data_IF_040984618721
#
_entry.id   IF_040984618721
#
_cell.length_a   1.000
_cell.length_b   1.000
_cell.length_c   1.000
_cell.angle_alpha   90.00
_cell.angle_beta   90.00
_cell.angle_gamma   90.00
#
_symmetry.space_group_name_H-M   'P 1'
#
loop_
_entity.id
_entity.type
_entity.pdbx_description
1 polymer ?
#
# COMPACT_ATOMS: atom_id res chain seq x y z
N UNK A 1 -21.51 31.18 -31.68
CA UNK A 1 -22.64 30.86 -30.65
C UNK A 1 -23.02 29.21 -31.23
N UNK A 2 -22.45 28.18 -30.40
CA UNK A 2 -23.13 26.96 -30.87
C UNK A 2 -23.90 26.84 -30.21
N UNK A 3 -24.86 26.24 -31.08
CA UNK A 3 -26.18 26.17 -30.81
C UNK A 3 -26.27 25.06 -29.69
N UNK A 4 -26.87 24.97 -28.52
CA UNK A 4 -27.13 24.03 -27.79
C UNK A 4 -28.16 23.08 -28.17
N UNK A 5 -27.65 22.13 -28.93
CA UNK A 5 -28.55 20.54 -28.99
C UNK A 5 -29.63 20.29 -28.17
N UNK A 6 -30.58 20.21 -28.87
CA UNK A 6 -31.70 20.01 -27.89
C UNK A 6 -31.68 18.54 -26.31
N UNK A 7 -31.56 18.91 -25.50
CA UNK A 7 -31.20 17.68 -24.42
C UNK A 7 -31.85 16.67 -24.58
N UNK A 8 -32.99 16.31 -25.29
CA UNK A 8 -33.81 15.62 -25.40
C UNK A 8 -32.79 14.49 -26.71
N UNK A 9 -32.23 14.91 -27.38
CA UNK A 9 -31.33 14.27 -28.72
C UNK A 9 -30.13 13.28 -27.42
N UNK A 10 -29.86 14.04 -26.56
CA UNK A 10 -28.72 13.45 -26.06
C UNK A 10 -28.78 12.26 -25.02
N UNK A 11 -30.41 12.03 -25.07
CA UNK A 11 -31.32 10.75 -24.01
C UNK A 11 -31.93 9.93 -25.23
N UNK A 12 -31.83 9.63 -26.27
CA UNK A 12 -32.03 8.87 -27.01
C UNK A 12 -31.41 8.72 -28.53
N UNK A 13 -30.27 8.79 -28.33
CA UNK A 13 -29.04 8.19 -29.08
C UNK A 13 -28.34 7.45 -28.19
N UNK A 14 -27.44 6.69 -28.51
CA UNK A 14 -26.35 5.85 -27.79
C UNK A 14 -25.05 6.80 -28.00
N UNK A 15 -24.95 6.78 -25.99
CA UNK A 15 -23.91 7.46 -26.25
C UNK A 15 -22.56 6.91 -26.13
N UNK A 16 -21.36 6.83 -27.01
CA UNK A 16 -20.05 6.47 -27.16
C UNK A 16 -19.26 7.21 -26.07
N UNK A 17 -18.81 6.14 -25.22
CA UNK A 17 -17.87 6.79 -24.38
C UNK A 17 -16.22 7.34 -25.11
N UNK A 18 -16.13 8.73 -24.73
CA UNK A 18 -14.85 9.19 -24.95
C UNK A 18 -13.75 8.39 -25.19
N UNK A 19 -13.67 7.64 -24.17
CA UNK A 19 -12.53 6.47 -23.74
C UNK A 19 -12.27 5.33 -24.42
N UNK A 20 -13.43 4.94 -24.99
CA UNK A 20 -14.18 3.75 -25.52
C UNK A 20 -12.75 3.32 -26.48
N UNK A 21 -12.18 3.60 -27.65
CA UNK A 21 -11.34 3.79 -28.36
C UNK A 21 -10.16 3.78 -28.20
N UNK A 22 -9.68 4.42 -27.22
CA UNK A 22 -7.86 3.94 -26.03
C UNK A 22 -8.40 3.09 -25.57
N UNK A 23 -9.16 2.54 -24.64
CA UNK A 23 -9.37 0.97 -23.73
C UNK A 23 -9.39 -0.13 -24.78
N UNK A 24 -10.36 -0.37 -26.23
CA UNK A 24 -10.41 -1.30 -26.75
C UNK A 24 -8.83 -1.43 -27.87
N UNK A 25 -8.33 -0.97 -28.08
CA UNK A 25 -6.88 -0.60 -28.82
C UNK A 25 -5.78 -0.88 -27.94
N UNK A 26 -6.09 -0.74 -26.73
CA UNK A 26 -4.96 -1.29 -26.01
C UNK A 26 -4.12 0.45 -26.18
N UNK A 27 -4.51 1.41 -26.64
CA UNK A 27 -3.88 2.26 -26.58
C UNK A 27 -3.46 3.40 -25.73
N UNK A 28 -4.74 3.34 -24.64
CA UNK A 28 -4.93 3.68 -23.01
C UNK A 28 -3.72 3.38 -22.07
N UNK A 29 -2.70 4.36 -21.59
CA UNK A 29 -2.07 4.35 -20.81
C UNK A 29 -2.69 4.31 -19.58
N UNK A 30 -1.83 3.11 -18.59
CA UNK A 30 -2.09 3.00 -17.31
C UNK A 30 -0.44 3.56 -16.37
N UNK A 31 -0.51 3.74 -14.87
CA UNK A 31 0.41 3.63 -14.21
C UNK A 31 1.25 2.82 -14.18
N UNK A 32 1.04 1.45 -14.96
CA UNK A 32 1.59 0.17 -14.85
C UNK A 32 2.76 0.18 -16.17
N UNK A 33 1.90 1.28 -17.10
CA UNK A 33 2.82 1.52 -18.63
C UNK A 33 3.63 2.79 -18.89
N UNK A 34 4.31 3.38 -17.63
CA UNK A 34 5.10 4.34 -17.62
C UNK A 34 6.17 4.00 -16.84
N UNK A 35 7.46 4.04 -17.67
CA UNK A 35 8.74 3.82 -17.35
C UNK A 35 9.61 5.34 -17.41
N UNK A 36 10.20 5.68 -16.42
CA UNK A 36 11.47 6.82 -16.41
C UNK A 36 12.46 6.24 -16.13
N UNK A 37 13.70 6.79 -16.46
CA UNK A 37 15.28 6.27 -16.53
C UNK A 37 15.56 6.24 -15.17
N UNK A 38 15.63 5.68 -13.77
CA UNK A 38 15.97 5.29 -12.95
C UNK A 38 15.00 4.63 -11.98
N UNK A 39 13.86 4.46 -12.48
CA UNK A 39 12.51 3.14 -11.91
C UNK A 39 13.01 2.53 -10.92
N UNK A 40 12.69 2.19 -9.75
CA UNK A 40 12.55 1.19 -9.03
C UNK A 40 11.40 0.02 -8.66
N UNK A 41 11.74 -0.80 -8.91
CA UNK A 41 10.80 -1.76 -7.97
C UNK A 41 10.45 -1.82 -6.63
N UNK A 42 9.68 -1.34 -6.23
CA UNK A 42 9.05 -1.72 -4.99
C UNK A 42 8.64 -3.26 -4.42
N UNK A 43 8.68 -3.66 -3.41
CA UNK A 43 8.17 -4.66 -2.51
C UNK A 43 7.63 -4.67 -0.98
N UNK A 44 6.73 -5.06 -0.60
CA UNK A 44 6.75 -5.06 0.74
C UNK A 44 6.71 -6.53 1.42
N UNK A 45 7.61 -6.55 2.57
CA UNK A 45 7.06 -7.58 3.50
C UNK A 45 6.02 -7.46 4.50
N UNK A 46 4.67 -8.32 4.21
CA UNK A 46 3.86 -8.32 4.56
C UNK A 46 3.12 -9.58 6.07
N UNK A 47 2.68 -8.71 6.90
CA UNK A 47 1.99 -9.42 8.23
C UNK A 47 1.58 -10.59 7.48
N UNK A 48 1.89 -12.00 7.85
CA UNK A 48 0.59 -12.92 8.16
C UNK A 48 -0.15 -12.95 8.78
N UNK A 49 -0.05 -12.24 10.15
CA UNK A 49 -0.69 -12.33 11.50
C UNK A 49 -1.62 -11.54 11.50
N UNK A 50 -2.99 -11.68 11.61
CA UNK A 50 -4.41 -10.82 12.09
C UNK A 50 -3.55 -9.29 13.45
N UNK A 51 -2.91 -9.91 14.00
CA UNK A 51 -2.82 -9.18 14.97
C UNK A 51 -1.16 -9.43 15.69
N UNK A 52 -0.13 -8.57 15.90
CA UNK A 52 0.31 -9.03 16.67
C UNK A 52 1.75 -7.94 16.73
N UNK A 53 2.30 -8.17 17.79
CA UNK A 53 3.29 -7.49 17.91
C UNK A 53 4.85 -7.27 17.34
N UNK A 54 4.96 -6.47 16.83
CA UNK A 54 6.25 -6.68 16.01
C UNK A 54 7.52 -6.55 17.15
N UNK A 55 8.79 -7.18 17.34
CA UNK A 55 9.53 -7.20 18.33
C UNK A 55 11.01 -7.23 17.94
N UNK A 56 11.16 -7.34 16.05
CA UNK A 56 12.10 -7.02 15.11
C UNK A 56 11.38 -7.33 13.86
N UNK A 57 12.50 -6.43 12.65
CA UNK A 57 12.51 -6.97 12.00
C UNK A 57 14.15 -6.76 11.11
N UNK A 58 14.74 -8.19 10.81
CA UNK A 58 15.65 -8.61 9.76
C UNK A 58 15.43 -7.65 8.77
N UNK A 59 16.53 -6.91 7.97
CA UNK A 59 16.74 -6.39 6.91
C UNK A 59 18.25 -6.56 6.38
N UNK A 60 19.21 -7.25 7.21
CA UNK A 60 20.58 -7.84 6.93
C UNK A 60 20.57 -8.50 5.24
N UNK A 61 19.63 -9.34 5.22
CA UNK A 61 19.56 -10.20 4.43
C UNK A 61 18.93 -9.56 3.00
N UNK A 62 18.28 -8.82 2.83
CA UNK A 62 17.69 -8.03 1.65
C UNK A 62 18.69 -6.76 1.20
N UNK A 63 19.20 -6.03 2.32
CA UNK A 63 20.55 -4.70 1.93
C UNK A 63 21.73 -5.39 1.03
N UNK A 64 22.01 -7.03 1.03
CA UNK A 64 23.14 -7.57 0.46
C UNK A 64 22.82 -8.16 -1.14
N UNK A 65 21.50 -7.92 -1.11
CA UNK A 65 20.90 -8.81 -2.56
C UNK A 65 21.33 -7.27 -3.52
N UNK A 66 22.58 -7.35 -4.73
CA UNK A 66 22.71 -6.68 -5.36
C UNK A 66 21.53 -5.73 -6.36
N UNK A 67 21.66 -4.64 -6.70
CA UNK A 67 20.26 -4.09 -7.51
C UNK A 67 19.27 -3.74 -6.37
N UNK A 68 19.88 -3.98 -4.86
CA UNK A 68 18.69 -3.16 -3.29
C UNK A 68 19.48 -1.51 -3.04
N UNK A 69 18.52 -0.50 -3.87
CA UNK A 69 19.20 0.69 -3.23
C UNK A 69 18.82 1.27 -1.73
N UNK A 70 17.20 0.63 -0.89
CA UNK A 70 16.61 0.84 -0.17
C UNK A 70 15.84 -0.34 0.73
N UNK A 71 15.98 -0.76 2.13
CA UNK A 71 15.06 -1.54 2.78
C UNK A 71 14.84 -0.64 3.94
N UNK A 72 13.49 -0.24 4.02
CA UNK A 72 12.77 0.53 4.98
C UNK A 72 11.66 -0.05 5.81
N UNK A 73 11.91 0.06 7.37
CA UNK A 73 11.02 -0.21 8.12
C UNK A 73 10.06 0.64 9.09
N UNK A 74 9.42 0.43 9.72
CA UNK A 74 8.22 1.40 10.12
C UNK A 74 9.24 2.31 11.68
N UNK A 75 10.82 2.21 11.61
CA UNK A 75 11.68 2.62 12.11
C UNK A 75 11.84 3.82 11.40
N UNK A 76 12.23 3.66 9.98
CA UNK A 76 12.89 4.53 9.41
C UNK A 76 11.71 5.55 8.73
N UNK A 77 10.61 5.44 8.90
CA UNK A 77 9.41 6.32 8.21
C UNK A 77 9.06 7.28 9.60
N UNK A 78 8.52 6.79 10.58
CA UNK A 78 7.92 7.38 11.27
C UNK A 78 6.49 7.01 11.47
N UNK A 79 5.82 8.04 12.44
CA UNK A 79 4.73 8.19 12.56
C UNK A 79 3.56 8.38 10.80
N UNK A 80 3.85 8.34 10.00
CA UNK A 80 3.57 8.57 8.66
C UNK A 80 2.41 7.61 8.88
N UNK A 81 0.48 8.37 8.49
CA UNK A 81 -0.13 7.74 8.73
C UNK A 81 -1.08 8.08 7.37
N UNK A 82 -2.08 7.11 6.90
CA UNK A 82 -3.01 7.57 5.82
C UNK A 82 -4.25 7.44 6.02
N UNK A 83 -5.01 7.75 5.68
CA UNK A 83 -7.01 7.35 5.26
C UNK A 83 -7.47 8.32 5.15
N UNK A 84 -8.66 7.87 4.29
CA UNK A 84 -9.56 9.31 3.20
C UNK A 84 -10.12 9.90 4.82
N UNK A 85 -10.88 9.60 5.94
CA UNK A 85 -11.76 9.78 6.88
C UNK A 85 -10.60 9.74 8.08
N UNK A 86 -10.34 9.28 8.54
CA UNK A 86 -9.50 9.07 9.82
C UNK A 86 -7.95 8.82 9.30
N UNK A 87 -6.87 9.13 9.24
CA UNK A 87 -5.70 8.93 9.53
C UNK A 87 -4.98 8.05 10.78
N UNK A 88 -5.20 6.75 10.86
CA UNK A 88 -4.89 5.82 11.42
C UNK A 88 -3.89 4.70 10.73
N UNK A 89 -4.22 4.58 9.37
CA UNK A 89 -3.16 3.18 8.71
C UNK A 89 -1.89 3.95 8.33
N UNK A 90 -0.79 3.36 9.16
CA UNK A 90 0.41 3.69 8.86
C UNK A 90 1.34 3.02 7.79
N UNK A 91 2.09 3.92 6.89
CA UNK A 91 2.72 3.74 5.83
C UNK A 91 3.47 2.70 6.02
N UNK A 92 4.27 2.32 6.56
CA UNK A 92 4.49 0.75 7.31
C UNK A 92 4.74 0.51 8.55
N UNK A 93 3.59 -0.70 9.19
CA UNK A 93 3.81 -1.00 10.70
C UNK A 93 4.91 -1.27 11.21
N UNK A 94 4.78 -0.34 12.68
CA UNK A 94 6.42 -0.18 13.12
C UNK A 94 6.07 -1.07 14.80
N UNK A 95 4.93 -1.14 15.38
CA UNK A 95 4.67 -1.03 16.77
C UNK A 95 4.45 -2.88 16.78
N UNK A 96 3.05 -2.97 15.69
CA UNK A 96 2.23 -3.85 15.68
C UNK A 96 1.21 -4.02 14.49
N UNK A 97 1.06 -5.36 13.82
CA UNK A 97 0.20 -5.10 13.28
C UNK A 97 -0.72 -5.25 13.29
N UNK A 98 -2.22 -5.37 12.85
CA UNK A 98 -3.83 -4.81 12.83
C UNK A 98 -4.01 -6.03 11.71
N UNK A 99 -3.94 -6.41 11.31
CA UNK A 99 -4.38 -7.27 10.39
C UNK A 99 -3.60 -7.73 9.29
N UNK A 100 -4.03 -9.47 8.79
CA UNK A 100 -2.78 -9.56 7.91
C UNK A 100 -2.82 -9.10 6.13
N UNK A 101 -1.60 -9.06 5.72
CA UNK A 101 -1.39 -7.92 4.83
C UNK A 101 -0.73 -6.69 5.11
N UNK A 102 -0.88 -6.37 6.74
CA UNK A 102 -0.24 -5.64 7.47
C UNK A 102 1.20 -5.20 6.16
N UNK A 103 1.94 -3.99 6.32
CA UNK A 103 3.17 -3.71 5.34
C UNK A 103 4.36 -3.30 6.80
N UNK A 104 5.15 -4.56 7.06
CA UNK A 104 5.95 -4.26 8.00
C UNK A 104 7.10 -3.49 7.22
N UNK A 105 7.88 -3.75 6.59
CA UNK A 105 9.24 -3.05 5.72
C UNK A 105 8.79 -3.31 4.03
N UNK A 106 9.81 -2.39 3.26
CA UNK A 106 9.54 -1.95 1.72
C UNK A 106 11.25 -2.02 1.39
N UNK A 107 11.14 -2.55 0.45
CA UNK A 107 12.66 -2.63 -0.43
C UNK A 107 12.27 -2.43 -1.86
N UNK A 108 13.59 -1.14 -2.21
CA UNK A 108 12.90 -0.11 -3.77
C UNK A 108 14.56 -0.91 -4.59
N UNK A 109 14.18 -1.47 -5.27
CA UNK A 109 15.47 -1.93 -6.21
C UNK A 109 15.32 -2.30 -7.72
N UNK A 110 16.27 -2.10 -8.12
CA UNK A 110 16.59 -2.19 -10.28
C UNK A 110 15.77 -3.04 -10.56
N UNK A 111 15.64 -4.23 -10.18
CA UNK A 111 14.02 -5.39 -10.80
C UNK A 111 13.28 -5.66 -9.48
N UNK A 112 12.47 -6.22 -10.12
CA UNK A 112 11.20 -6.76 -9.35
C UNK A 112 11.89 -8.02 -8.84
N UNK A 113 12.27 -8.81 -9.44
CA UNK A 113 13.16 -9.89 -8.80
C UNK A 113 14.70 -9.41 -6.87
N UNK A 114 15.10 -8.46 -7.88
CA UNK A 114 15.92 -7.95 -6.64
C UNK A 114 14.88 -7.03 -5.27
N UNK A 115 13.54 -6.78 -5.98
CA UNK A 115 12.80 -5.96 -4.84
C UNK A 115 12.26 -7.45 -4.02
N UNK A 116 11.86 -8.15 -4.58
CA UNK A 116 11.08 -9.95 -4.58
C UNK A 116 12.12 -10.80 -3.07
N UNK A 117 13.37 -10.06 -3.18
CA UNK A 117 13.93 -10.57 -1.84
C UNK A 117 13.54 -10.68 -0.34
N UNK A 118 12.72 -9.99 -0.41
CA UNK A 118 12.50 -9.65 1.67
C UNK A 118 11.84 -10.82 2.16
N UNK A 119 12.40 -11.25 2.47
CA UNK A 119 11.79 -12.45 4.01
C UNK A 119 10.90 -12.03 4.64
N UNK A 120 9.88 -12.88 4.95
CA UNK A 120 8.55 -12.59 5.90
C UNK A 120 9.16 -12.15 7.27
N UNK A 121 8.50 -11.45 8.26
CA UNK A 121 9.37 -11.34 9.34
C UNK A 121 8.78 -12.07 10.25
N UNK A 122 10.30 -12.41 10.68
CA UNK A 122 10.64 -14.15 11.59
C UNK A 122 10.00 -14.21 12.52
N UNK A 123 9.44 -13.18 13.55
CA UNK A 123 9.23 -12.83 14.69
C UNK A 123 8.03 -11.97 15.15
N UNK A 124 6.42 -12.53 14.81
CA UNK A 124 5.77 -11.76 15.35
C UNK A 124 5.40 -12.45 16.54
N UNK A 125 5.44 -12.19 17.66
CA UNK A 125 4.79 -13.04 18.96
C UNK A 125 3.41 -12.93 18.75
N UNK A 126 2.79 -14.24 18.60
CA UNK A 126 1.33 -14.29 18.93
C UNK A 126 0.75 -14.71 20.33
N UNK A 127 0.12 -13.40 21.14
CA UNK A 127 -0.54 -13.66 22.09
C UNK A 127 1.01 -12.79 23.56
N UNK A 128 0.06 -11.21 23.43
CA UNK A 128 0.17 -11.75 25.51
C UNK A 128 -1.61 -11.40 25.96
N UNK A 129 -1.76 -12.81 26.47
CA UNK A 129 -2.97 -12.76 26.89
C UNK A 129 -2.83 -11.99 28.39
N UNK A 130 -3.21 -10.91 28.32
CA UNK A 130 -3.93 -10.06 29.86
C UNK A 130 -4.52 -9.19 29.44
N UNK A 131 -5.92 -9.36 29.26
CA UNK A 131 -6.74 -8.45 28.74
C UNK A 131 -7.46 -8.37 30.57
N UNK A 132 -7.29 -7.57 31.13
CA UNK A 132 -7.90 -6.53 32.02
C UNK A 132 -8.42 -5.58 31.10
N UNK A 133 -9.68 -5.58 31.11
CA UNK A 133 -10.39 -4.77 30.33
C UNK A 133 -10.76 -3.83 30.90
N UNK A 134 -9.85 -2.72 30.48
CA UNK A 134 -10.19 -0.81 31.20
C UNK A 134 -11.44 -0.63 31.21
N UNK A 135 -12.49 -0.61 32.07
CA UNK A 135 -13.35 -0.23 31.59
C UNK A 135 -13.57 1.03 30.90
N UNK A 136 -14.38 1.69 30.29
CA UNK A 136 -14.70 2.84 29.07
C UNK A 136 -14.24 3.95 30.16
N UNK A 137 -13.84 4.90 29.78
CA UNK A 137 -14.44 5.93 30.81
C UNK A 137 -15.62 6.51 30.90
N UNK A 138 -16.63 6.87 31.58
CA UNK A 138 -17.54 7.46 31.48
C UNK A 138 -18.08 7.99 30.72
N UNK A 139 -18.60 8.06 29.42
CA UNK A 139 -19.44 8.89 28.38
C UNK A 139 -20.01 10.42 29.62
N UNK A 140 -19.07 11.82 29.19
CA UNK A 140 -19.64 13.02 29.62
C UNK A 140 -20.36 13.17 28.11
N UNK A 141 -21.26 13.34 28.60
CA UNK A 141 -22.61 13.61 28.18
C UNK A 141 -23.89 13.93 28.89
#
# INVERSE_FOLDING_TARGET
MIALEDPQVMFDEPEYRVEGPLKVTGSARYTADVQMPGTLWLAYARSPRPHARILSVDTSAAKQVPGVHAVLTGADIGDVRFGRRLLDWPALARERVRMVGDRVAAVAAETRDAAGGVRRPSACHPGQRTWRRRPAPPSRY
#
